data_IF_190164869769
#
_entry.id   IF_190164869769
#
_cell.length_a   1.000
_cell.length_b   1.000
_cell.length_c   1.000
_cell.angle_alpha   90.00
_cell.angle_beta   90.00
_cell.angle_gamma   90.00
#
_symmetry.space_group_name_H-M   'P 1'
#
loop_
_entity.id
_entity.type
_entity.pdbx_description
1 polymer ?
#
# COMPACT_ATOMS: atom_id res chain seq x y z
N UNK A 1 -9.55 4.39 15.67
CA UNK A 1 -9.90 4.20 14.09
C UNK A 1 -10.73 3.43 13.21
N UNK A 2 -10.36 2.02 13.82
CA UNK A 2 -11.33 1.01 12.72
C UNK A 2 -12.62 0.93 13.19
N UNK A 3 -12.74 1.38 14.16
CA UNK A 3 -14.26 1.64 14.89
C UNK A 3 -14.93 2.76 14.78
N UNK A 4 -13.89 4.01 14.22
CA UNK A 4 -14.43 5.45 13.41
C UNK A 4 -14.02 6.48 14.28
N UNK A 5 -12.91 6.57 15.46
CA UNK A 5 -12.65 6.99 15.79
C UNK A 5 -11.50 8.07 14.74
N UNK A 6 -11.65 9.49 14.47
CA UNK A 6 -11.49 10.61 13.56
C UNK A 6 -10.02 10.84 14.25
N UNK A 7 -9.83 11.02 15.75
CA UNK A 7 -9.06 12.04 16.59
C UNK A 7 -7.84 11.71 15.79
N UNK A 8 -6.71 12.58 16.27
CA UNK A 8 -5.19 12.14 15.71
C UNK A 8 -4.40 11.56 17.12
N UNK A 9 -4.85 10.08 16.64
CA UNK A 9 -4.73 9.33 18.01
C UNK A 9 -2.93 8.95 17.60
N UNK A 10 -2.49 8.25 16.03
CA UNK A 10 -1.43 8.27 15.60
C UNK A 10 -0.51 9.08 14.43
N UNK A 11 -1.59 9.90 14.06
CA UNK A 11 -0.90 10.80 13.09
C UNK A 11 -1.60 11.98 12.62
N UNK A 12 -0.92 12.96 13.06
CA UNK A 12 -1.25 14.71 12.61
C UNK A 12 -2.42 14.38 11.15
N UNK A 13 -2.34 13.63 10.22
CA UNK A 13 -3.04 13.41 8.91
C UNK A 13 -4.17 12.03 9.14
N UNK A 14 -4.92 12.59 8.15
CA UNK A 14 -6.33 11.19 8.76
C UNK A 14 -5.70 9.83 7.96
N UNK A 15 -6.16 8.54 8.97
CA UNK A 15 -5.89 7.91 8.42
C UNK A 15 -6.97 7.46 7.38
N UNK A 16 -6.58 7.05 6.01
CA UNK A 16 -7.21 6.81 5.18
C UNK A 16 -7.80 5.79 4.56
N UNK A 17 -7.38 4.34 4.68
CA UNK A 17 -7.40 3.15 4.60
C UNK A 17 -6.46 2.25 5.55
N UNK A 18 -6.64 0.70 5.90
CA UNK A 18 -5.37 0.12 6.30
C UNK A 18 -5.25 -1.32 5.12
N UNK A 19 -3.85 -0.69 4.98
CA UNK A 19 -3.21 -1.77 4.40
C UNK A 19 -3.20 -3.20 5.48
N UNK A 20 -3.55 -4.56 4.54
CA UNK A 20 -3.81 -5.55 5.31
C UNK A 20 -2.60 -6.68 4.99
N UNK A 21 -1.74 -6.62 6.20
CA UNK A 21 -0.75 -7.43 6.25
C UNK A 21 -0.83 -9.08 6.10
N UNK A 22 0.23 -9.67 5.26
CA UNK A 22 0.18 -10.89 5.25
C UNK A 22 0.55 -11.63 6.46
N UNK A 23 0.89 -11.24 7.53
CA UNK A 23 1.47 -11.76 9.12
C UNK A 23 0.03 -10.94 9.68
N UNK A 24 -0.53 -11.85 10.59
CA UNK A 24 -1.47 -12.31 11.06
C UNK A 24 -1.58 -12.30 12.80
N UNK A 25 -2.67 -11.68 13.74
CA UNK A 25 -2.70 -11.56 14.92
C UNK A 25 -3.74 -12.04 15.43
N UNK A 26 -3.92 -13.53 16.46
CA UNK A 26 -5.05 -13.67 16.42
C UNK A 26 -5.97 -14.79 15.53
N UNK A 27 -5.15 -15.32 14.20
CA UNK A 27 -5.74 -15.90 12.93
C UNK A 27 -6.22 -14.83 11.77
N UNK A 28 -6.71 -13.61 12.07
CA UNK A 28 -6.61 -12.31 11.40
C UNK A 28 -5.51 -11.29 10.65
N UNK A 29 -5.73 -11.09 9.73
CA UNK A 29 -5.16 -10.21 9.04
C UNK A 29 -4.51 -8.76 10.13
N UNK A 30 -3.27 -8.51 10.23
CA UNK A 30 -2.84 -6.76 10.64
C UNK A 30 -2.70 -6.15 9.91
N UNK A 31 -3.91 -5.32 10.52
CA UNK A 31 -4.51 -3.90 10.14
C UNK A 31 -2.78 -2.92 10.17
N UNK A 32 -2.42 -2.09 9.21
CA UNK A 32 -1.48 -1.39 9.20
C UNK A 32 -2.09 0.30 8.76
N UNK A 33 -2.43 1.06 9.22
CA UNK A 33 -2.75 2.02 9.04
C UNK A 33 -1.92 2.99 8.16
N UNK A 34 -2.51 3.47 7.02
CA UNK A 34 -1.86 4.63 6.22
C UNK A 34 -2.61 6.02 5.89
N UNK A 35 -1.83 6.80 5.60
CA UNK A 35 -2.20 7.86 5.02
C UNK A 35 -2.06 8.53 3.47
N UNK A 36 -2.88 9.42 2.80
CA UNK A 36 -3.01 9.50 1.34
C UNK A 36 -1.31 9.96 1.39
N UNK A 37 -0.84 10.74 1.40
CA UNK A 37 0.58 11.10 1.51
C UNK A 37 1.66 9.86 0.99
N UNK A 38 1.48 9.07 2.01
CA UNK A 38 2.63 6.93 1.81
C UNK A 38 2.16 6.41 0.18
N UNK A 39 1.44 6.96 -0.46
CA UNK A 39 1.12 6.18 -2.01
C UNK A 39 1.94 7.02 -2.34
N UNK A 40 2.38 8.60 -2.27
CA UNK A 40 3.92 9.25 -2.97
C UNK A 40 5.08 8.88 -2.86
N UNK A 41 4.60 8.43 -1.69
CA UNK A 41 6.56 7.75 -0.84
C UNK A 41 6.95 6.28 -1.97
N UNK A 42 5.48 5.54 -1.47
CA UNK A 42 5.29 4.18 -2.41
C UNK A 42 6.41 4.95 -4.14
N UNK A 43 5.22 5.46 -4.60
CA UNK A 43 5.60 5.63 -6.23
C UNK A 43 6.46 5.70 -6.53
N UNK A 44 7.34 7.30 -5.51
CA UNK A 44 8.75 7.10 -5.35
C UNK A 44 9.62 6.20 -5.75
N UNK A 45 9.37 5.18 -4.55
CA UNK A 45 10.23 4.01 -4.37
C UNK A 45 9.96 3.36 -5.52
N UNK A 46 9.28 3.19 -6.98
CA UNK A 46 8.59 2.68 -7.82
C UNK A 46 9.58 2.86 -8.70
N UNK A 47 9.65 4.08 -8.98
CA UNK A 47 10.01 4.92 -9.52
C UNK A 47 11.65 5.21 -9.97
N UNK A 48 12.36 4.71 -8.71
CA UNK A 48 13.87 4.36 -8.94
C UNK A 48 14.10 2.78 -9.34
N UNK A 49 13.50 1.91 -9.62
CA UNK A 49 13.50 0.90 -9.62
C UNK A 49 14.59 0.50 -11.07
N UNK A 50 13.36 1.24 -12.27
CA UNK A 50 13.94 1.29 -13.41
C UNK A 50 15.44 1.52 -13.96
N UNK A 51 15.04 3.19 -13.37
CA UNK A 51 16.71 3.44 -13.51
C UNK A 51 17.56 2.98 -12.90
N UNK A 52 17.85 2.27 -11.93
CA UNK A 52 18.74 1.37 -11.17
C UNK A 52 18.99 0.32 -12.53
N UNK A 53 17.67 -0.07 -12.57
CA UNK A 53 17.86 -1.45 -13.98
C UNK A 53 18.64 -1.16 -15.12
N UNK A 54 18.56 -0.31 -15.57
CA UNK A 54 18.99 0.02 -17.02
C UNK A 54 20.87 0.52 -16.64
N UNK A 55 21.30 0.38 -15.17
CA UNK A 55 22.65 0.17 -15.32
C UNK A 55 23.22 -0.93 -15.79
N UNK A 56 22.38 -2.18 -15.48
CA UNK A 56 22.82 -3.50 -15.57
C UNK A 56 22.28 -4.19 -16.72
N UNK A 57 21.15 -3.82 -17.09
CA UNK A 57 20.25 -4.70 -17.96
C UNK A 57 19.66 -3.80 -19.18
N UNK A 58 20.67 -3.10 -20.33
CA UNK A 58 20.28 -2.14 -21.19
C UNK A 58 19.12 -2.45 -22.22
N UNK A 59 18.21 -1.51 -22.79
CA UNK A 59 17.73 -1.34 -23.53
C UNK A 59 15.80 -2.35 -23.21
N UNK A 60 15.92 -1.97 -22.02
CA UNK A 60 14.60 -2.71 -21.41
C UNK A 60 13.70 -1.80 -22.16
N UNK A 61 13.54 -0.46 -22.12
CA UNK A 61 12.70 0.72 -22.99
C UNK A 61 12.65 -0.19 -24.51
N UNK A 62 13.24 -0.80 -25.38
CA UNK A 62 12.47 -0.78 -26.43
C UNK A 62 11.81 -1.96 -26.03
N UNK A 63 11.05 -2.59 -25.14
CA UNK A 63 10.17 -3.89 -25.20
C UNK A 63 8.93 -3.58 -24.73
N UNK A 64 8.32 -4.34 -24.07
CA UNK A 64 7.77 -4.76 -23.19
C UNK A 64 7.56 -5.99 -21.82
N UNK A 65 6.98 -5.36 -20.56
CA UNK A 65 6.85 -6.89 -19.98
C UNK A 65 5.91 -7.22 -20.16
N UNK A 66 5.66 -8.68 -19.63
CA UNK A 66 4.68 -8.99 -19.39
C UNK A 66 4.59 -9.77 -17.52
N UNK A 67 3.60 -8.79 -16.95
CA UNK A 67 3.46 -9.26 -15.51
C UNK A 67 1.95 -9.45 -15.57
N UNK A 68 1.63 -10.61 -14.60
CA UNK A 68 0.43 -11.35 -13.79
C UNK A 68 -0.06 -10.64 -12.35
N UNK A 69 -0.50 -9.68 -12.05
CA UNK A 69 -0.62 -8.84 -11.34
C UNK A 69 -1.82 -8.90 -10.64
N UNK A 70 -2.42 -9.22 -9.91
CA UNK A 70 -3.54 -9.75 -9.00
C UNK A 70 -4.43 -8.89 -7.40
N UNK A 71 -5.05 -8.51 -7.80
CA UNK A 71 -5.61 -7.82 -6.56
C UNK A 71 -6.15 -8.82 -5.69
N UNK A 72 -6.68 -8.53 -4.91
CA UNK A 72 -7.51 -9.30 -3.45
C UNK A 72 -8.57 -9.15 -3.01
N UNK A 73 -9.37 -9.95 -1.90
CA UNK A 73 -10.53 -9.15 -1.44
C UNK A 73 -10.37 -8.07 -0.39
N UNK A 74 -11.15 -7.25 -0.83
CA UNK A 74 -11.23 -5.84 0.13
C UNK A 74 -12.32 -6.08 1.48
N UNK A 75 -12.35 -5.42 2.41
CA UNK A 75 -13.21 -5.59 3.26
C UNK A 75 -13.47 -4.00 4.12
N UNK A 76 -14.11 -3.61 4.60
CA UNK A 76 -15.06 -2.43 5.44
C UNK A 76 -14.79 -2.75 6.75
N UNK A 77 -13.84 -1.51 7.77
CA UNK A 77 -13.71 -1.35 9.61
C UNK A 77 -15.53 -1.03 9.66
N UNK A 78 -15.98 -1.36 10.50
CA UNK A 78 -16.99 -0.50 11.23
C UNK A 78 -16.94 0.66 11.49
N UNK A 79 -16.13 1.40 11.42
CA UNK A 79 -15.94 2.84 11.05
C UNK A 79 -16.09 3.51 9.99
N UNK A 80 -15.75 2.45 8.80
CA UNK A 80 -16.25 2.68 7.08
C UNK A 80 -14.81 3.06 6.62
N UNK A 81 -13.87 2.90 6.95
CA UNK A 81 -12.31 2.85 6.18
C UNK A 81 -12.19 1.38 5.33
N UNK A 82 -11.84 1.53 4.04
CA UNK A 82 -11.10 0.55 3.57
C UNK A 82 -10.39 -0.34 4.22
N UNK A 83 -10.17 -1.99 4.41
CA UNK A 83 -9.15 -3.16 4.49
C UNK A 83 -8.72 -3.69 3.48
N UNK A 84 -7.52 -3.47 2.97
CA UNK A 84 -7.22 -4.13 1.65
C UNK A 84 -5.72 -4.57 2.00
#
# INVERSE_FOLDING_TARGET
IASGDRSMILSSYPITEFLTSSGTSAGERKLMPTIEEDMDRRQLLYSLQMPVMNLYVPGLDKGKALHFLFVKSESKTPGGLPAR
#
